data_IF_986391058061
#
_entry.id   IF_986391058061
#
_cell.length_a   1.000
_cell.length_b   1.000
_cell.length_c   1.000
_cell.angle_alpha   90.00
_cell.angle_beta   90.00
_cell.angle_gamma   90.00
#
_symmetry.space_group_name_H-M   'P 1'
#
loop_
_entity.id
_entity.type
_entity.pdbx_description
1 polymer ?
#
# COMPACT_ATOMS: atom_id res chain seq x y z
N UNK A 1 -14.01 24.38 3.18
CA UNK A 1 -14.30 23.33 2.05
C UNK A 1 -12.24 23.10 1.91
N UNK A 2 -12.71 21.81 1.30
CA UNK A 2 -11.48 21.25 1.27
C UNK A 2 -10.75 20.00 2.73
N UNK A 3 -12.27 19.92 3.78
CA UNK A 3 -11.57 19.05 4.42
C UNK A 3 -11.52 17.44 4.26
N UNK A 4 -12.22 17.18 3.22
CA UNK A 4 -12.57 15.44 3.27
C UNK A 4 -12.48 15.57 1.32
N UNK A 5 -11.62 14.42 1.06
CA UNK A 5 -11.58 14.03 -0.09
C UNK A 5 -12.31 12.68 -0.30
N UNK A 6 -12.87 12.57 -1.39
CA UNK A 6 -13.72 11.42 -2.20
C UNK A 6 -12.35 10.28 -2.23
N UNK A 7 -12.58 9.18 -1.82
CA UNK A 7 -12.09 7.99 -2.35
C UNK A 7 -13.09 7.38 -3.16
N UNK A 8 -12.92 6.69 -4.50
CA UNK A 8 -13.59 6.06 -5.23
C UNK A 8 -13.36 4.59 -4.93
N UNK A 9 -14.63 3.42 -5.02
CA UNK A 9 -14.73 2.16 -4.33
C UNK A 9 -14.50 1.46 -6.14
N UNK A 10 -14.15 0.50 -6.50
CA UNK A 10 -13.53 -0.34 -7.82
C UNK A 10 -14.43 -1.11 -7.68
N UNK A 11 -15.24 -2.03 -8.60
CA UNK A 11 -15.99 -2.81 -8.76
C UNK A 11 -15.12 -4.25 -9.53
N UNK A 12 -13.70 -4.66 -8.88
CA UNK A 12 -12.26 -5.37 -9.21
C UNK A 12 -13.33 -6.71 -10.12
N UNK A 13 -14.25 -7.63 -9.46
CA UNK A 13 -15.22 -8.32 -10.27
C UNK A 13 -15.31 -8.07 -11.86
N UNK A 14 -15.38 -6.87 -12.40
CA UNK A 14 -15.30 -6.37 -13.44
C UNK A 14 -14.10 -5.79 -13.83
N UNK A 15 -13.19 -5.89 -14.06
CA UNK A 15 -11.82 -5.23 -14.33
C UNK A 15 -11.49 -4.12 -15.51
N UNK A 16 -12.19 -4.71 -16.50
CA UNK A 16 -12.57 -4.18 -17.64
C UNK A 16 -13.40 -2.81 -17.41
N UNK A 17 -14.02 -2.55 -16.37
CA UNK A 17 -15.16 -1.32 -16.30
C UNK A 17 -13.94 -0.68 -14.66
N UNK A 18 -13.00 -0.48 -14.25
CA UNK A 18 -12.52 0.31 -13.30
C UNK A 18 -12.12 1.06 -14.08
N UNK A 19 -11.11 1.05 -14.96
CA UNK A 19 -10.29 1.98 -15.79
C UNK A 19 -11.81 3.31 -16.05
N UNK A 20 -12.89 2.99 -15.92
CA UNK A 20 -14.15 4.30 -16.76
C UNK A 20 -14.90 4.76 -15.40
N UNK A 21 -14.82 3.68 -14.17
CA UNK A 21 -14.94 4.09 -13.14
C UNK A 21 -14.20 5.13 -12.10
N UNK A 22 -13.03 4.89 -12.65
CA UNK A 22 -12.00 5.65 -11.81
C UNK A 22 -12.05 7.16 -12.62
N UNK A 23 -12.16 7.50 -14.16
CA UNK A 23 -12.41 8.61 -14.93
C UNK A 23 -13.98 9.22 -14.23
N UNK A 24 -14.55 8.29 -14.45
CA UNK A 24 -16.01 8.85 -13.96
C UNK A 24 -15.72 9.26 -12.61
N UNK A 25 -15.20 8.88 -11.39
CA UNK A 25 -14.94 9.35 -10.27
C UNK A 25 -14.34 10.82 -10.01
N UNK A 26 -13.81 10.87 -10.86
CA UNK A 26 -12.68 11.94 -10.80
C UNK A 26 -13.28 12.77 -11.69
N UNK A 27 -14.19 12.67 -12.77
CA UNK A 27 -14.98 13.83 -13.28
C UNK A 27 -16.34 14.78 -12.24
N UNK A 28 -16.94 13.46 -12.21
CA UNK A 28 -17.98 13.92 -11.32
C UNK A 28 -18.19 14.36 -9.94
N UNK A 29 -16.67 13.97 -8.91
CA UNK A 29 -16.95 13.96 -7.42
C UNK A 29 -15.38 14.32 -6.86
N UNK A 30 -14.80 14.80 -8.37
CA UNK A 30 -13.09 14.98 -7.77
C UNK A 30 -12.23 14.24 -7.26
N UNK A 31 -12.39 12.38 -7.48
CA UNK A 31 -11.71 11.78 -6.58
C UNK A 31 -10.23 11.59 -6.78
N UNK A 32 -9.58 11.75 -5.80
CA UNK A 32 -8.42 11.78 -5.30
C UNK A 32 -7.18 10.21 -6.11
N UNK A 33 -8.61 9.56 -5.04
CA UNK A 33 -7.61 7.94 -4.62
C UNK A 33 -8.83 6.67 -5.16
N UNK A 34 -8.54 5.47 -4.85
CA UNK A 34 -8.98 4.51 -5.23
C UNK A 34 -8.75 3.38 -4.33
N UNK A 35 -9.98 2.82 -3.31
CA UNK A 35 -9.78 2.06 -2.66
C UNK A 35 -9.32 0.14 -3.61
N UNK A 36 -8.50 0.08 -3.39
CA UNK A 36 -7.91 -1.10 -4.23
C UNK A 36 -8.02 -2.13 -3.04
N UNK A 37 -8.67 -3.45 -3.18
CA UNK A 37 -8.50 -4.74 -2.51
C UNK A 37 -7.57 -5.28 -3.00
N UNK A 38 -6.74 -6.06 -1.73
CA UNK A 38 -5.35 -6.59 -2.16
C UNK A 38 -5.66 -8.18 -2.82
N UNK A 39 -7.10 -8.35 -2.95
CA UNK A 39 -7.51 -9.47 -4.40
C UNK A 39 -8.59 -8.73 -4.89
N UNK A 40 -9.06 -9.37 -6.17
CA UNK A 40 -10.54 -9.31 -6.94
C UNK A 40 -11.07 -10.65 -6.93
N UNK A 41 -11.65 -10.53 -5.43
CA UNK A 41 -12.24 -12.44 -5.57
C UNK A 41 -11.46 -13.60 -5.49
N UNK A 42 -10.46 -13.63 -4.42
CA UNK A 42 -9.63 -14.26 -4.38
C UNK A 42 -8.45 -14.35 -6.10
N UNK A 43 -8.80 -13.70 -6.96
CA UNK A 43 -7.70 -13.47 -7.84
C UNK A 43 -6.52 -12.17 -7.83
N UNK A 44 -5.50 -12.57 -8.65
CA UNK A 44 -4.55 -11.69 -7.67
C UNK A 44 -4.40 -10.32 -8.64
N UNK A 45 -4.00 -9.26 -8.50
CA UNK A 45 -4.20 -7.99 -9.08
C UNK A 45 -2.76 -7.66 -10.34
N UNK A 46 -1.83 -8.50 -10.30
CA UNK A 46 -1.02 -8.83 -11.20
C UNK A 46 -1.14 -9.23 -12.44
N UNK A 47 -2.53 -10.12 -12.79
CA UNK A 47 -3.15 -10.17 -14.38
C UNK A 47 -2.79 -8.53 -15.31
N UNK A 48 -2.76 -9.16 -16.79
CA UNK A 48 -3.07 -8.12 -17.54
C UNK A 48 -4.55 -7.34 -17.50
N UNK A 49 -5.21 -7.99 -17.29
CA UNK A 49 -6.42 -7.69 -16.93
C UNK A 49 -7.07 -6.35 -16.07
N UNK A 50 -5.94 -6.16 -15.37
CA UNK A 50 -5.87 -4.66 -14.38
C UNK A 50 -5.57 -3.70 -14.88
N UNK A 51 -4.72 -4.20 -15.93
CA UNK A 51 -3.18 -2.61 -16.51
C UNK A 51 -4.24 -1.55 -16.82
N UNK A 52 -5.12 -1.87 -17.71
CA UNK A 52 -5.98 -0.78 -17.65
C UNK A 52 -6.70 0.07 -16.26
N UNK A 53 -6.99 -0.42 -15.16
CA UNK A 53 -6.78 -0.01 -14.12
C UNK A 53 -5.64 0.82 -13.62
N UNK A 54 -4.48 0.34 -14.21
CA UNK A 54 -3.20 1.16 -13.48
C UNK A 54 -2.85 1.90 -14.46
N UNK A 55 -2.80 1.91 -15.36
CA UNK A 55 -2.94 3.39 -16.92
C UNK A 55 -3.48 4.13 -16.35
N UNK A 56 -4.85 4.28 -16.30
CA UNK A 56 -5.82 5.31 -15.79
C UNK A 56 -5.20 5.71 -14.19
N UNK A 57 -5.25 4.87 -13.53
CA UNK A 57 -4.86 5.51 -11.97
C UNK A 57 -3.05 6.63 -12.26
N UNK A 58 -2.62 5.47 -12.80
CA UNK A 58 -1.34 6.43 -13.58
C UNK A 58 -1.41 7.55 -14.17
N UNK A 59 -2.30 7.75 -15.51
CA UNK A 59 -2.37 9.21 -16.29
C UNK A 59 -2.92 9.75 -15.14
N UNK A 60 -3.80 9.81 -14.23
CA UNK A 60 -4.90 10.70 -13.69
C UNK A 60 -4.26 11.21 -12.19
N UNK A 61 -2.75 10.69 -12.39
CA UNK A 61 -2.60 10.76 -10.56
C UNK A 61 -2.90 10.56 -9.48
N UNK A 62 -3.58 8.96 -9.54
CA UNK A 62 -4.46 8.71 -8.68
C UNK A 62 -3.84 7.57 -7.49
N UNK A 63 -4.15 8.15 -6.32
CA UNK A 63 -3.51 7.33 -5.37
C UNK A 63 -4.18 6.02 -5.08
N UNK A 64 -3.78 4.85 -5.58
CA UNK A 64 -4.38 3.67 -4.73
C UNK A 64 -4.25 3.46 -3.85
N UNK A 65 -5.20 3.36 -2.68
CA UNK A 65 -4.79 2.84 -1.41
C UNK A 65 -5.80 1.24 -1.18
N UNK A 66 -4.50 0.09 -1.14
CA UNK A 66 -4.69 -1.40 -0.93
C UNK A 66 -5.28 -1.28 0.33
N UNK A 67 -6.06 -1.86 0.76
CA UNK A 67 -6.44 -2.20 1.92
C UNK A 67 -7.26 -3.94 1.80
N UNK A 68 -6.46 -4.84 2.64
CA UNK A 68 -6.92 -6.38 2.61
C UNK A 68 -8.18 -6.59 3.03
N UNK A 69 -8.87 -7.73 2.07
CA UNK A 69 -9.85 -8.10 2.05
C UNK A 69 -9.90 -9.52 2.93
N UNK A 70 -11.11 -9.96 3.44
CA UNK A 70 -10.40 -11.45 3.26
C UNK A 70 -10.64 -12.27 2.70
N UNK A 71 -10.40 -12.90 2.04
CA UNK A 71 -9.56 -13.89 1.01
C UNK A 71 -10.13 -14.81 0.74
N UNK A 72 -9.96 -15.66 1.66
CA UNK A 72 -10.45 -17.08 1.96
C UNK A 72 -10.37 -17.81 3.17
N UNK A 73 -11.46 -18.99 3.05
CA UNK A 73 -11.23 -19.96 4.01
C UNK A 73 -11.12 -19.14 5.33
N UNK A 74 -12.27 -19.28 6.03
CA UNK A 74 -12.73 -18.89 7.55
C UNK A 74 -12.15 -20.36 8.63
N UNK A 75 -11.73 -21.58 7.35
CA UNK A 75 -11.21 -22.51 8.53
C UNK A 75 -9.29 -22.66 8.82
N UNK A 76 -8.96 -21.39 8.25
CA UNK A 76 -7.56 -21.35 8.68
C UNK A 76 -7.37 -20.71 10.01
N UNK A 77 -8.29 -20.06 10.10
CA UNK A 77 -8.21 -18.27 10.77
C UNK A 77 -9.76 -18.49 11.88
N UNK A 78 -9.95 -19.23 12.40
CA UNK A 78 -11.10 -19.51 13.39
C UNK A 78 -11.37 -18.89 14.55
N UNK A 79 -10.45 -18.53 15.13
CA UNK A 79 -10.55 -17.58 16.29
C UNK A 79 -9.49 -16.49 16.57
N UNK A 80 -9.68 -15.61 17.67
CA UNK A 80 -8.97 -14.42 18.30
C UNK A 80 -8.39 -13.44 17.25
N UNK A 81 -9.48 -13.73 16.37
CA UNK A 81 -9.31 -12.28 15.51
C UNK A 81 -7.96 -12.41 14.36
N UNK A 82 -7.64 -13.21 14.41
CA UNK A 82 -5.94 -13.86 13.47
C UNK A 82 -6.12 -13.36 12.23
N UNK A 83 -7.71 -13.23 11.60
CA UNK A 83 -7.54 -13.11 10.26
C UNK A 83 -7.12 -11.43 9.77
N UNK A 84 -7.72 -10.44 10.98
CA UNK A 84 -7.41 -9.11 11.26
C UNK A 84 -5.91 -8.82 11.55
N UNK A 85 -5.43 -9.68 12.53
CA UNK A 85 -4.54 -9.27 13.15
C UNK A 85 -3.04 -9.76 12.29
N UNK A 86 -3.42 -11.24 11.34
CA UNK A 86 -2.14 -11.65 10.73
C UNK A 86 -2.42 -11.78 9.33
N UNK A 87 -3.69 -11.94 8.88
CA UNK A 87 -4.04 -12.69 7.32
C UNK A 87 -3.84 -11.34 6.75
N UNK A 88 -4.57 -10.29 6.78
CA UNK A 88 -4.63 -8.92 6.53
C UNK A 88 -3.30 -8.46 6.12
N UNK A 89 -2.46 -8.18 7.21
CA UNK A 89 -0.96 -7.85 6.97
C UNK A 89 -0.61 -8.55 5.47
N UNK A 90 -0.49 -10.02 5.62
CA UNK A 90 -0.16 -10.76 4.89
C UNK A 90 -0.55 -10.64 3.49
N UNK A 91 -1.64 -10.66 3.21
CA UNK A 91 -2.36 -10.57 2.05
C UNK A 91 -1.85 -9.47 1.54
N UNK A 92 -1.74 -8.41 2.09
CA UNK A 92 -0.92 -7.40 1.17
C UNK A 92 -0.15 -7.24 1.09
N UNK A 93 1.05 -8.02 2.48
CA UNK A 93 2.62 -8.44 1.52
C UNK A 93 2.36 -9.41 0.61
N UNK A 94 1.73 -10.26 0.17
CA UNK A 94 1.68 -11.39 -0.56
C UNK A 94 0.92 -10.48 -2.18
N UNK A 95 -0.07 -9.45 -2.11
CA UNK A 95 -0.46 -8.77 -3.63
C UNK A 95 0.69 -8.20 -3.77
N UNK A 96 1.39 -7.44 -3.00
CA UNK A 96 2.55 -6.18 -3.48
C UNK A 96 3.88 -6.73 -3.80
N UNK A 97 3.62 -8.04 -3.49
CA UNK A 97 5.30 -8.72 -3.97
C UNK A 97 4.78 -9.39 -5.09
N UNK A 98 3.86 -9.94 -5.51
CA UNK A 98 3.46 -10.41 -6.57
C UNK A 98 3.35 -9.21 -8.16
N UNK A 99 3.05 -8.19 -7.70
CA UNK A 99 2.69 -6.89 -8.07
C UNK A 99 3.92 -6.30 -8.77
N UNK A 100 5.02 -6.76 -7.94
CA UNK A 100 6.52 -6.60 -8.21
C UNK A 100 6.99 -6.88 -8.97
N UNK A 101 6.95 -8.54 -8.95
CA UNK A 101 7.66 -9.58 -9.69
C UNK A 101 7.18 -9.68 -11.20
N UNK A 102 5.60 -9.89 -11.40
CA UNK A 102 5.09 -9.36 -12.48
C UNK A 102 5.31 -8.11 -13.16
N UNK A 103 5.97 -7.20 -12.74
CA UNK A 103 6.26 -5.92 -13.67
C UNK A 103 5.50 -5.16 -13.66
N UNK A 104 4.44 -5.06 -12.53
CA UNK A 104 3.25 -3.90 -12.63
C UNK A 104 3.60 -2.34 -12.67
N UNK A 105 4.79 -2.46 -12.06
CA UNK A 105 5.36 -1.15 -11.29
C UNK A 105 6.74 -0.83 -12.53
N UNK A 106 7.13 -1.59 -13.73
CA UNK A 106 7.72 -1.33 -14.41
C UNK A 106 6.85 -1.21 -15.71
N UNK A 107 5.98 -1.48 -15.52
CA UNK A 107 4.75 -0.95 -16.53
C UNK A 107 4.19 0.00 -16.56
N UNK A 108 4.01 0.70 -15.38
CA UNK A 108 3.63 1.31 -14.81
C UNK A 108 4.22 2.19 -13.66
N UNK A 109 5.01 2.97 -14.55
CA UNK A 109 6.07 3.75 -13.59
C UNK A 109 6.09 5.05 -13.06
N UNK A 110 4.70 5.34 -13.00
CA UNK A 110 4.07 6.62 -12.33
C UNK A 110 3.01 5.99 -11.46
N UNK A 111 2.61 4.97 -11.52
CA UNK A 111 1.66 4.14 -10.51
C UNK A 111 2.09 4.55 -8.85
N UNK A 112 1.05 5.30 -8.07
CA UNK A 112 1.21 5.59 -6.68
C UNK A 112 0.35 4.64 -6.29
N UNK A 113 1.15 3.33 -4.80
CA UNK A 113 0.25 2.78 -3.62
C UNK A 113 0.38 3.21 -2.63
N UNK A 114 -1.02 3.18 -1.91
CA UNK A 114 -0.63 3.62 -0.37
C UNK A 114 -0.91 2.15 0.26
N UNK A 115 -0.41 1.89 0.73
CA UNK A 115 -0.62 0.12 1.64
C UNK A 115 -0.82 0.36 3.26
N UNK A 116 -2.15 -0.21 3.24
CA UNK A 116 -2.88 -0.55 4.81
C UNK A 116 -1.41 -1.11 5.90
N UNK A 117 -2.18 -0.59 7.17
CA UNK A 117 -1.48 -1.96 8.47
C UNK A 117 -0.09 -1.72 8.18
N UNK A 118 0.75 -0.39 7.95
CA UNK A 118 1.98 -0.45 7.86
C UNK A 118 2.17 -1.18 6.59
N UNK A 119 1.92 -1.58 5.29
CA UNK A 119 2.28 -2.46 4.11
C UNK A 119 2.98 -3.90 4.63
N UNK A 120 1.55 -4.28 5.80
CA UNK A 120 2.40 -5.77 5.85
C UNK A 120 3.96 -6.26 6.88
N UNK A 121 4.11 -7.15 6.20
CA UNK A 121 5.53 -7.48 5.52
C UNK A 121 6.37 -6.93 4.94
N UNK A 122 5.75 -6.26 4.35
CA UNK A 122 6.75 -5.59 2.79
C UNK A 122 7.82 -5.15 3.53
N UNK A 123 8.10 -3.95 4.30
CA UNK A 123 9.36 -3.38 4.42
C UNK A 123 10.47 -4.34 5.26
N UNK A 124 10.04 -5.46 6.09
CA UNK A 124 10.83 -6.45 6.89
C UNK A 124 11.23 -7.35 5.83
N UNK A 125 10.39 -7.72 4.64
CA UNK A 125 11.10 -8.19 3.76
C UNK A 125 12.25 -7.95 3.15
N UNK A 126 12.17 -6.40 2.36
CA UNK A 126 12.77 -6.17 1.85
C UNK A 126 14.07 -6.50 0.99
N UNK A 127 15.01 -7.17 2.06
CA UNK A 127 16.15 -7.67 2.41
C UNK A 127 16.09 -9.19 1.45
N UNK A 128 15.47 -9.58 1.66
CA UNK A 128 14.87 -10.77 1.45
C UNK A 128 14.08 -10.93 -0.12
N UNK A 129 13.63 -10.12 -0.03
CA UNK A 129 12.87 -10.08 -1.52
C UNK A 129 14.32 -9.49 -2.79
N UNK A 130 15.12 -8.60 -2.22
CA UNK A 130 16.11 -7.94 -2.99
C UNK A 130 17.53 -9.01 -3.21
N UNK A 131 17.19 -10.40 -1.64
CA UNK A 131 18.18 -11.18 -2.25
C UNK A 131 17.78 -12.47 -3.32
N UNK A 132 16.28 -12.53 -3.30
CA UNK A 132 15.82 -13.64 -4.59
C UNK A 132 16.56 -12.95 -5.66
N UNK A 133 15.98 -11.85 -6.40
CA UNK A 133 16.12 -11.38 -6.96
C UNK A 133 18.00 -11.35 -7.62
N UNK A 134 18.49 -10.92 -6.74
CA UNK A 134 20.15 -11.32 -7.01
C UNK A 134 20.76 -12.55 -6.89
N UNK A 135 19.84 -13.39 -6.54
CA UNK A 135 20.17 -15.21 -6.47
C UNK A 135 20.92 -15.12 -7.82
N UNK A 136 21.73 -15.90 -7.74
CA UNK A 136 22.60 -16.50 -8.98
C UNK A 136 22.98 -18.37 -8.33
N UNK A 137 22.58 -18.88 -9.39
CA UNK A 137 23.07 -20.70 -9.03
C UNK A 137 21.58 -21.71 -9.31
N UNK A 138 21.36 -22.82 -8.61
CA UNK A 138 20.37 -23.40 -9.30
C UNK A 138 19.32 -23.21 -8.04
N UNK A 139 19.25 -22.44 -7.42
CA UNK A 139 18.14 -21.82 -6.44
C UNK A 139 17.67 -21.02 -7.09
N UNK A 140 18.34 -20.71 -7.89
CA UNK A 140 17.76 -18.55 -8.92
C UNK A 140 16.36 -19.02 -9.11
N UNK A 141 15.04 -18.82 -8.95
CA UNK A 141 14.12 -18.72 -9.73
C UNK A 141 14.31 -17.95 -11.43
N UNK A 142 13.85 -18.66 -12.24
CA UNK A 142 13.87 -17.53 -13.45
C UNK A 142 13.13 -16.23 -13.48
N UNK A 143 11.90 -16.93 -12.62
CA UNK A 143 11.03 -16.03 -12.58
C UNK A 143 11.32 -14.37 -11.49
N UNK A 144 11.89 -14.61 -10.87
CA UNK A 144 12.63 -13.28 -10.15
C UNK A 144 13.19 -12.26 -10.78
N UNK A 145 13.65 -12.45 -11.86
CA UNK A 145 13.86 -12.05 -13.18
C UNK A 145 13.09 -11.14 -14.24
N UNK A 146 12.01 -12.01 -14.16
CA UNK A 146 11.56 -12.24 -15.66
C UNK A 146 10.89 -10.79 -15.98
N UNK A 147 10.33 -9.98 -15.34
CA UNK A 147 9.19 -8.92 -15.72
C UNK A 147 9.79 -7.51 -14.76
N UNK A 148 10.82 -7.89 -13.98
CA UNK A 148 11.11 -7.06 -13.16
C UNK A 148 12.75 -6.13 -13.46
N UNK A 149 12.82 -4.83 -14.07
CA UNK A 149 14.14 -4.00 -14.68
C UNK A 149 14.84 -3.50 -13.42
N UNK A 150 14.55 -3.86 -11.93
CA UNK A 150 15.76 -3.66 -10.85
C UNK A 150 15.21 -3.98 -9.82
N UNK A 151 15.64 -4.22 -8.55
CA UNK A 151 15.76 -4.89 -7.10
C UNK A 151 14.57 -4.47 -6.66
N UNK A 152 13.55 -5.30 -6.36
CA UNK A 152 12.10 -5.00 -5.69
C UNK A 152 12.24 -3.79 -4.40
N UNK A 153 13.29 -4.13 -3.79
CA UNK A 153 13.29 -2.15 -2.92
C UNK A 153 13.21 -1.34 -3.52
N UNK A 154 13.80 -1.18 -4.98
CA UNK A 154 13.92 -0.09 -5.67
C UNK A 154 12.39 0.67 -6.04
N UNK A 155 11.38 -0.18 -5.96
CA UNK A 155 9.88 -0.03 -6.53
C UNK A 155 9.16 0.82 -5.06
N UNK A 156 10.11 0.28 -4.18
CA UNK A 156 9.26 1.46 -2.52
C UNK A 156 8.90 2.78 -2.75
N UNK A 157 9.77 3.24 -3.56
CA UNK A 157 9.52 4.77 -4.29
C UNK A 157 8.01 5.33 -5.01
N UNK A 158 7.67 4.29 -5.19
CA UNK A 158 6.27 4.12 -5.39
C UNK A 158 5.00 3.71 -4.76
N UNK A 159 5.35 3.54 -3.31
CA UNK A 159 4.91 2.97 -2.68
C UNK A 159 4.63 4.04 -1.11
N UNK A 160 3.28 4.32 -0.65
CA UNK A 160 3.53 5.07 0.69
C UNK A 160 2.88 3.91 1.57
N UNK A 161 3.33 4.29 2.98
CA UNK A 161 2.99 3.16 4.00
C UNK A 161 2.39 3.91 5.00
N UNK A 162 0.90 3.45 5.20
CA UNK A 162 0.14 4.27 6.45
C UNK A 162 1.22 3.39 8.03
N UNK A 163 0.89 4.73 9.17
CA UNK A 163 0.83 4.63 10.64
C UNK A 163 0.35 3.38 11.00
N UNK A 164 -0.33 2.33 10.67
CA UNK A 164 -1.30 1.47 11.20
C UNK A 164 -0.93 -0.04 11.60
N UNK A 165 0.17 0.28 11.36
CA UNK A 165 1.36 -0.53 12.56
C UNK A 165 1.36 -0.85 13.49
N UNK A 166 0.70 0.50 14.14
CA UNK A 166 0.41 0.32 15.61
C UNK A 166 1.10 0.82 17.09
N UNK A 167 2.40 0.69 16.53
CA UNK A 167 3.74 0.66 17.46
C UNK A 167 4.83 1.89 16.85
N UNK A 168 5.41 2.47 17.73
CA UNK A 168 6.81 3.45 17.09
C UNK A 168 7.35 2.77 17.03
N UNK A 169 7.89 1.61 17.32
CA UNK A 169 9.10 1.12 16.58
C UNK A 169 8.99 0.48 15.57
N UNK A 170 7.74 -0.03 15.26
CA UNK A 170 7.07 -0.46 13.35
C UNK A 170 7.30 0.64 13.08
N UNK A 171 6.49 1.62 12.77
CA UNK A 171 6.93 3.19 12.36
C UNK A 171 8.23 3.62 11.97
N UNK A 172 8.65 3.71 13.01
CA UNK A 172 10.36 4.22 12.73
C UNK A 172 11.01 3.55 12.14
N UNK A 173 10.85 2.16 12.09
CA UNK A 173 11.49 0.99 11.23
C UNK A 173 10.88 1.19 9.75
N UNK A 174 9.78 1.38 9.50
CA UNK A 174 9.22 1.73 8.52
C UNK A 174 10.02 3.23 7.67
N UNK A 175 10.32 4.11 8.52
CA UNK A 175 10.39 5.40 8.33
C UNK A 175 12.15 4.95 7.91
N UNK A 176 13.00 4.88 8.30
CA UNK A 176 14.45 4.00 8.17
C UNK A 176 14.56 3.09 6.86
N UNK A 177 14.02 2.56 6.18
CA UNK A 177 13.76 1.25 5.13
C UNK A 177 13.20 2.79 4.16
N UNK A 178 11.69 2.83 4.21
CA UNK A 178 11.30 3.54 3.05
C UNK A 178 11.32 4.70 2.60
N UNK A 179 11.89 5.65 3.90
CA UNK A 179 12.11 7.21 4.05
C UNK A 179 10.75 7.98 4.65
N UNK A 180 10.86 9.22 5.07
CA UNK A 180 9.78 9.63 5.96
C UNK A 180 9.12 9.96 4.53
N UNK A 181 9.42 10.48 3.68
CA UNK A 181 8.66 10.99 2.16
C UNK A 181 7.71 10.08 1.79
N UNK A 182 7.83 8.79 2.36
CA UNK A 182 6.69 7.58 1.68
C UNK A 182 6.01 6.71 2.91
N UNK A 183 5.69 7.51 3.75
CA UNK A 183 4.74 7.16 5.54
C UNK A 183 4.01 8.80 5.67
N UNK A 184 2.39 7.52 5.41
CA UNK A 184 1.66 8.93 5.66
C UNK A 184 1.03 8.45 6.79
N UNK A 185 -0.17 9.35 7.74
CA UNK A 185 -0.27 9.40 8.92
C UNK A 185 -1.76 8.55 8.76
N UNK A 186 -2.14 7.14 9.69
CA UNK A 186 -3.20 6.68 9.84
C UNK A 186 -3.75 6.16 10.95
N UNK A 187 -4.73 6.01 11.09
CA UNK A 187 -5.01 5.60 12.88
C UNK A 187 -5.95 4.56 12.56
N UNK A 188 -6.59 3.88 11.54
CA UNK A 188 -7.34 2.85 11.36
C UNK A 188 -8.92 2.73 11.83
N UNK A 189 -9.05 4.07 12.33
CA UNK A 189 -10.64 4.52 12.76
C UNK A 189 -11.89 3.98 11.65
N UNK A 190 -12.97 3.51 11.82
CA UNK A 190 -12.99 3.79 13.59
C UNK A 190 -13.06 2.62 14.19
N UNK A 191 -11.92 1.43 13.78
CA UNK A 191 -11.82 0.24 14.32
C UNK A 191 -11.16 0.64 15.88
N UNK A 192 -11.68 -0.71 16.69
CA UNK A 192 -11.29 -0.55 18.34
C UNK A 192 -9.81 -0.95 17.90
N UNK A 193 -8.88 -1.70 17.47
CA UNK A 193 -7.57 -1.98 17.62
C UNK A 193 -6.94 -0.93 16.50
N UNK A 194 -7.56 0.30 16.26
CA UNK A 194 -6.13 1.37 15.77
C UNK A 194 -6.11 2.40 16.29
N UNK A 195 -5.55 3.62 16.27
CA UNK A 195 -4.90 4.81 17.06
C UNK A 195 -5.56 5.92 16.89
N UNK A 196 -6.96 6.07 17.29
CA UNK A 196 -8.17 7.34 16.52
C UNK A 196 -7.08 8.67 18.05
N UNK A 197 -6.19 8.36 18.76
CA UNK A 197 -5.63 9.59 19.22
C UNK A 197 -3.98 9.81 18.90
N UNK A 198 -4.16 9.02 17.80
CA UNK A 198 -2.20 8.94 17.11
C UNK A 198 -1.10 8.67 18.23
N UNK A 199 -1.70 7.55 19.65
CA UNK A 199 -1.02 7.72 20.65
C UNK A 199 0.28 6.88 20.19
N UNK A 200 -0.01 6.03 19.73
CA UNK A 200 1.10 5.22 18.71
C UNK A 200 2.39 5.42 17.81
N UNK A 201 1.56 6.42 16.76
CA UNK A 201 2.37 7.16 15.80
C UNK A 201 2.98 8.19 15.80
N UNK A 202 2.46 8.91 16.72
CA UNK A 202 3.06 10.17 17.03
C UNK A 202 4.70 10.22 17.70
N UNK A 203 4.82 9.04 19.07
CA UNK A 203 5.99 9.35 18.91
C UNK A 203 7.15 8.34 17.87
N UNK A 204 7.27 8.04 17.23
CA UNK A 204 8.00 7.61 16.04
C UNK A 204 8.07 8.99 15.14
N UNK A 205 6.75 9.62 15.00
CA UNK A 205 7.12 11.07 14.05
C UNK A 205 7.87 12.44 14.51
N UNK A 206 7.34 12.40 16.07
CA UNK A 206 8.02 13.50 16.95
C UNK A 206 9.92 13.03 16.69
N UNK A 207 9.99 11.99 16.87
CA UNK A 207 11.56 11.59 16.74
C UNK A 207 12.37 12.28 15.60
N UNK A 208 11.07 12.19 14.37
CA UNK A 208 12.44 12.59 12.50
C UNK A 208 12.08 14.00 13.02
N UNK A 209 10.97 15.17 13.74
CA UNK A 209 11.38 16.35 13.80
C UNK A 209 12.50 16.57 14.80
N UNK A 210 13.17 15.77 15.38
CA UNK A 210 14.52 16.46 16.02
C UNK A 210 15.48 15.96 15.38
N UNK A 211 15.48 15.16 14.07
CA UNK A 211 16.56 14.30 13.62
C UNK A 211 16.53 15.19 12.33
N UNK A 212 15.40 15.62 11.68
CA UNK A 212 15.46 16.05 10.41
C UNK A 212 14.58 17.44 10.08
N UNK A 213 14.39 18.83 9.91
CA UNK A 213 14.03 19.28 9.53
C UNK A 213 12.61 19.33 8.87
N UNK A 214 11.75 18.34 9.12
CA UNK A 214 10.18 18.13 8.79
C UNK A 214 9.52 19.11 9.21
N UNK A 215 9.58 20.75 8.80
CA UNK A 215 8.44 21.56 8.70
C UNK A 215 7.18 21.53 7.55
N UNK A 216 7.71 20.65 6.54
CA UNK A 216 6.95 20.40 5.11
C UNK A 216 6.43 19.08 5.10
N UNK A 217 6.67 18.43 6.15
CA UNK A 217 6.00 16.61 6.16
C UNK A 217 4.83 16.77 6.75
N UNK A 218 4.95 17.63 7.74
CA UNK A 218 3.95 17.83 9.22
C UNK A 218 2.80 18.84 8.19
N UNK A 219 3.12 19.59 7.52
CA UNK A 219 2.15 20.06 7.39
C UNK A 219 1.16 19.67 5.59
N UNK A 220 2.24 18.76 5.16
CA UNK A 220 1.28 17.79 3.93
C UNK A 220 0.93 16.66 4.72
N UNK A 221 1.04 15.77 5.33
CA UNK A 221 0.51 14.94 6.23
C UNK A 221 -0.54 15.14 7.46
N UNK A 222 -0.38 16.16 7.91
CA UNK A 222 -1.68 16.83 8.45
C UNK A 222 -2.48 16.87 8.17
N UNK A 223 -2.67 18.00 6.93
CA UNK A 223 -3.63 18.11 5.70
C UNK A 223 -4.37 17.52 5.41
N UNK A 224 -4.02 16.04 4.71
CA UNK A 224 -4.31 14.60 4.13
C UNK A 224 -5.05 14.07 4.95
N UNK A 225 -4.84 14.12 6.01
CA UNK A 225 -5.90 12.95 7.55
C UNK A 225 -6.40 13.93 8.28
N UNK A 226 -5.72 14.99 8.80
CA UNK A 226 -6.92 15.52 9.65
C UNK A 226 -7.97 16.24 9.50
N UNK A 227 -8.09 16.24 7.74
CA UNK A 227 -9.36 16.59 7.48
C UNK A 227 -10.72 15.34 7.00
N UNK A 228 -10.06 14.09 7.50
CA UNK A 228 -11.04 13.17 7.66
C UNK A 228 -11.77 13.15 9.23
#
# INVERSE_FOLDING_TARGET
>A
QGRLEVMATLALAAPAKCAYELERAVDLFGARSALLPATAGGRPLDGPEFDGLFAVAEKLGLLLFMHPVSAESPTRFPLYGVQVLVQWPFETTLAVTRMIFEGVFDRHPGLQLLLAHGGGNLIFLKGRLNSAYEATGWEADPYYRKHVSKAPGEYYKQIFFDTCSLSPESVGFTIEVAGADRVMFGTDYPFDIGDPEAKRALPALNRLEENARIEEVHDEVLELFMDL
#
